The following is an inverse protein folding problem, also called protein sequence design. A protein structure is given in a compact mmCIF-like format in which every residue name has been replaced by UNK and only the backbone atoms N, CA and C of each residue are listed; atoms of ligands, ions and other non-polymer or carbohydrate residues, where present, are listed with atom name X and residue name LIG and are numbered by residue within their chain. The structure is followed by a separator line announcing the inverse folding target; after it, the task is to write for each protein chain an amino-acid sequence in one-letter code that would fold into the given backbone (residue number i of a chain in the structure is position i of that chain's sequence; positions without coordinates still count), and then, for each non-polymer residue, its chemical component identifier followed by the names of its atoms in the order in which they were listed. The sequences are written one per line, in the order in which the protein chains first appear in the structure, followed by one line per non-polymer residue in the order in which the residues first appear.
data_IF_370992953636
#
_entry.id   IF_370992953636
#
_cell.length_a   1.000
_cell.length_b   1.000
_cell.length_c   1.000
_cell.angle_alpha   90.00
_cell.angle_beta   90.00
_cell.angle_gamma   90.00
#
_symmetry.space_group_name_H-M   'P 1'
#
loop_
_entity.id
_entity.type
_entity.pdbx_description
1 polymer ?
#
# COMPACT_ATOMS: atom_id res chain seq x y z
N UNK A 1 -7.49 -11.17 -29.83
CA UNK A 1 -8.18 -9.80 -29.90
C UNK A 1 -7.06 -8.54 -29.36
N UNK A 2 -6.95 -7.50 -30.01
CA UNK A 2 -5.91 -6.72 -29.80
C UNK A 2 -6.92 -5.43 -29.54
N UNK A 3 -6.14 -4.57 -28.16
CA UNK A 3 -6.58 -3.55 -27.20
C UNK A 3 -6.19 -2.38 -28.43
N UNK A 4 -6.78 -1.56 -28.72
CA UNK A 4 -5.95 -0.48 -28.93
C UNK A 4 -5.58 0.57 -27.78
N UNK A 5 -4.63 0.20 -27.36
CA UNK A 5 -4.12 1.47 -26.10
C UNK A 5 -3.27 2.94 -26.18
N UNK A 6 -3.97 3.95 -25.70
CA UNK A 6 -3.84 5.40 -25.72
C UNK A 6 -3.72 5.85 -24.06
N UNK A 7 -3.09 7.42 -24.18
CA UNK A 7 -3.19 8.00 -23.12
C UNK A 7 -4.49 8.39 -22.45
N UNK A 8 -4.65 8.64 -21.93
CA UNK A 8 -6.18 8.75 -20.77
C UNK A 8 -6.07 10.73 -21.62
N UNK A 9 -7.30 10.79 -21.23
CA UNK A 9 -8.03 12.02 -21.65
C UNK A 9 -9.08 12.47 -20.82
N UNK A 10 -9.56 13.95 -20.75
CA UNK A 10 -10.63 14.03 -19.88
C UNK A 10 -11.84 13.48 -20.20
N UNK A 11 -11.97 13.59 -21.69
CA UNK A 11 -13.45 13.12 -21.89
C UNK A 11 -13.63 11.65 -21.65
N UNK A 12 -12.30 10.85 -21.39
CA UNK A 12 -12.41 9.48 -20.82
C UNK A 12 -13.25 8.82 -19.58
N UNK A 13 -13.53 10.18 -18.82
CA UNK A 13 -13.61 10.20 -17.35
C UNK A 13 -15.44 9.31 -17.06
N UNK A 14 -16.07 9.73 -17.88
CA UNK A 14 -17.84 9.50 -18.01
C UNK A 14 -17.61 7.52 -17.95
N UNK A 15 -16.73 7.46 -19.18
CA UNK A 15 -16.78 5.87 -19.70
C UNK A 15 -15.86 4.85 -17.94
N UNK A 16 -14.98 5.54 -17.60
CA UNK A 16 -14.24 4.76 -16.43
C UNK A 16 -15.42 4.60 -15.23
N UNK A 17 -16.05 5.95 -14.98
CA UNK A 17 -17.04 6.05 -13.75
C UNK A 17 -17.92 4.71 -14.40
N UNK A 18 -18.41 4.70 -15.80
CA UNK A 18 -19.68 3.67 -15.76
C UNK A 18 -19.15 2.33 -15.80
N UNK A 19 -17.57 2.07 -16.31
CA UNK A 19 -17.11 0.59 -16.09
C UNK A 19 -16.42 0.64 -14.68
N UNK A 20 -16.78 1.38 -13.85
CA UNK A 20 -16.15 0.77 -12.63
C UNK A 20 -17.17 0.78 -11.42
N UNK A 21 -18.18 1.64 -11.69
CA UNK A 21 -19.61 1.62 -11.10
C UNK A 21 -19.79 0.55 -9.88
N UNK A 22 -19.49 -0.61 -10.53
CA UNK A 22 -20.01 -2.14 -9.64
C UNK A 22 -18.61 -2.75 -9.41
N UNK A 23 -17.34 -2.19 -9.24
CA UNK A 23 -16.54 -2.38 -8.92
C UNK A 23 -16.69 -2.35 -6.93
N UNK A 24 -16.14 -3.64 -6.20
CA UNK A 24 -15.89 -3.48 -5.22
C UNK A 24 -17.42 -2.71 -4.16
N UNK A 25 -18.68 -3.19 -4.55
CA UNK A 25 -20.07 -2.75 -4.74
C UNK A 25 -19.95 -0.79 -4.14
N UNK A 26 -19.32 -0.72 -5.32
CA UNK A 26 -19.68 0.75 -5.36
C UNK A 26 -18.57 1.92 -5.20
N UNK A 27 -18.02 1.28 -4.21
CA UNK A 27 -16.38 1.80 -3.37
C UNK A 27 -14.80 2.06 -4.17
N UNK A 28 -14.90 1.59 -5.25
CA UNK A 28 -13.94 2.23 -6.53
C UNK A 28 -13.80 3.70 -6.39
N UNK A 29 -12.32 3.76 -5.93
CA UNK A 29 -11.95 5.26 -5.67
C UNK A 29 -11.12 6.17 -6.67
N UNK A 30 -11.15 5.00 -7.78
CA UNK A 30 -10.44 5.84 -9.53
C UNK A 30 -11.43 6.59 -9.65
N UNK A 31 -12.69 6.76 -9.92
CA UNK A 31 -13.35 8.40 -10.18
C UNK A 31 -13.30 9.22 -9.97
N UNK A 32 -12.29 9.41 -8.24
CA UNK A 32 -12.09 10.42 -7.44
C UNK A 32 -10.82 11.04 -7.75
N UNK A 33 -10.00 10.18 -8.18
CA UNK A 33 -8.57 10.81 -8.40
C UNK A 33 -8.20 10.41 -9.73
N UNK A 34 -8.70 10.27 -10.98
CA UNK A 34 -8.50 9.78 -12.27
C UNK A 34 -8.29 11.01 -12.64
N UNK A 35 -8.74 12.05 -12.67
CA UNK A 35 -8.36 13.68 -13.16
C UNK A 35 -7.10 13.84 -12.42
N UNK A 36 -6.94 14.32 -11.27
CA UNK A 36 -5.51 14.32 -10.52
C UNK A 36 -3.93 13.43 -11.29
N UNK A 37 -4.59 12.18 -11.49
CA UNK A 37 -3.13 11.52 -11.97
C UNK A 37 -3.40 11.62 -13.73
N UNK A 38 -4.68 11.82 -14.20
CA UNK A 38 -4.13 12.60 -15.48
C UNK A 38 -3.44 13.84 -15.67
N UNK A 39 -3.23 14.50 -14.73
CA UNK A 39 -2.43 15.89 -14.51
C UNK A 39 -0.97 15.77 -13.76
N UNK A 40 -0.96 14.83 -13.34
CA UNK A 40 0.12 14.50 -12.46
C UNK A 40 1.30 13.99 -13.66
N UNK A 41 2.48 15.05 -14.01
CA UNK A 41 3.90 14.38 -14.50
C UNK A 41 4.47 12.97 -13.85
N UNK A 42 4.33 12.93 -13.08
CA UNK A 42 4.47 11.09 -12.58
C UNK A 42 3.93 9.99 -13.10
N UNK A 43 1.95 10.40 -13.24
CA UNK A 43 1.63 9.19 -13.91
C UNK A 43 1.59 9.31 -15.14
N UNK A 44 1.25 7.91 -15.29
CA UNK A 44 1.28 7.76 -17.08
C UNK A 44 -0.25 6.56 -17.32
N UNK A 45 -0.91 7.47 -17.17
CA UNK A 45 -2.36 7.14 -17.55
C UNK A 45 -3.01 6.22 -18.84
N UNK A 46 -3.25 4.85 -18.85
CA UNK A 46 -3.62 4.03 -20.39
C UNK A 46 -4.68 4.38 -20.43
N UNK A 47 -5.66 4.30 -21.66
CA UNK A 47 -6.93 3.77 -21.28
C UNK A 47 -6.93 2.23 -22.62
N UNK A 48 -7.58 1.45 -22.82
CA UNK A 48 -7.75 0.77 -23.36
C UNK A 48 -8.99 0.26 -24.37
N UNK A 49 -8.87 0.54 -25.33
CA UNK A 49 -10.21 0.38 -26.40
C UNK A 49 -10.79 -0.51 -27.24
N UNK A 50 -11.71 -0.80 -27.13
CA UNK A 50 -12.30 -1.86 -28.14
C UNK A 50 -13.50 -1.25 -29.39
N UNK A 51 -13.10 -1.14 -30.21
CA UNK A 51 -14.76 -0.39 -30.99
C UNK A 51 -15.06 0.63 -30.52
N UNK A 52 -14.06 2.06 -30.47
CA UNK A 52 -14.34 3.01 -29.96
C UNK A 52 -15.22 3.11 -28.63
N UNK A 53 -15.00 1.82 -27.57
CA UNK A 53 -15.54 1.89 -26.14
C UNK A 53 -14.35 1.88 -25.28
N UNK A 54 -14.39 2.53 -24.21
CA UNK A 54 -13.44 2.04 -23.17
C UNK A 54 -13.09 1.40 -22.29
N UNK A 55 -12.66 0.29 -22.83
CA UNK A 55 -13.01 -1.24 -21.84
C UNK A 55 -11.66 -1.68 -21.30
N UNK A 56 -10.94 -1.06 -20.68
CA UNK A 56 -9.89 -1.51 -19.71
C UNK A 56 -8.72 0.21 -19.11
N UNK A 57 -8.36 0.09 -18.26
CA UNK A 57 -7.59 1.46 -17.36
C UNK A 57 -6.24 0.47 -16.89
N UNK A 58 -5.25 1.40 -16.59
CA UNK A 58 -3.73 0.85 -16.21
C UNK A 58 -2.71 1.73 -16.13
N UNK A 59 -2.13 2.02 -14.87
CA UNK A 59 -1.55 3.25 -14.59
C UNK A 59 -0.01 3.23 -13.90
N UNK A 60 0.74 3.35 -14.33
CA UNK A 60 1.83 3.84 -14.32
C UNK A 60 2.42 4.79 -13.11
N UNK A 61 2.99 4.75 -12.34
CA UNK A 61 3.46 6.11 -11.06
C UNK A 61 5.39 6.00 -11.31
N UNK A 62 5.93 6.73 -11.45
CA UNK A 62 6.97 7.20 -11.73
C UNK A 62 7.35 7.55 -9.74
N UNK A 63 8.02 6.45 -9.32
CA UNK A 63 8.78 6.68 -7.99
C UNK A 63 10.22 6.41 -7.70
N UNK A 64 10.52 6.62 -6.02
CA UNK A 64 11.91 6.66 -5.78
C UNK A 64 12.95 7.13 -6.89
N UNK A 65 12.53 8.68 -7.19
CA UNK A 65 13.40 8.97 -8.15
C UNK A 65 13.73 9.03 -9.15
N UNK A 66 12.40 8.01 -10.08
CA UNK A 66 12.86 7.63 -11.12
C UNK A 66 12.70 6.17 -11.56
N UNK A 67 13.68 5.69 -10.44
CA UNK A 67 14.22 4.14 -10.15
C UNK A 67 12.76 2.82 -10.18
N UNK A 68 11.37 3.74 -9.63
CA UNK A 68 10.71 2.53 -9.43
C UNK A 68 9.17 2.78 -10.46
N UNK A 69 8.95 1.73 -11.54
CA UNK A 69 7.39 2.30 -12.00
C UNK A 69 6.67 1.30 -11.03
N UNK A 70 6.07 2.15 -10.39
CA UNK A 70 4.61 1.45 -9.56
C UNK A 70 3.75 1.35 -10.62
N UNK A 71 3.32 -0.28 -10.62
CA UNK A 71 1.61 -0.37 -11.26
C UNK A 71 0.55 -0.28 -10.81
N UNK A 72 -0.21 0.66 -11.10
CA UNK A 72 -1.60 0.48 -10.07
C UNK A 72 -2.74 0.55 -11.25
N UNK A 73 -3.89 0.77 -10.56
CA UNK A 73 -5.50 1.45 -11.29
C UNK A 73 -5.38 0.87 -12.19
N UNK A 74 -5.03 -1.07 -12.51
CA UNK A 74 -5.62 -1.33 -13.33
C UNK A 74 -7.16 -2.29 -13.36
N UNK A 75 -7.94 -1.66 -14.28
CA UNK A 75 -9.48 -2.23 -14.42
C UNK A 75 -9.15 -2.96 -16.12
N UNK A 76 -10.96 -3.99 -16.16
CA UNK A 76 -11.05 -4.03 -17.21
C UNK A 76 -12.45 -4.32 -17.09
N UNK A 77 -13.51 -3.80 -17.93
CA UNK A 77 -15.16 -3.93 -18.13
C UNK A 77 -15.40 -5.02 -17.79
N UNK A 78 -16.52 -6.14 -16.84
CA UNK A 78 -16.74 -6.69 -16.73
C UNK A 78 -16.92 -7.65 -17.80
N UNK A 79 -17.63 -6.88 -18.91
CA UNK A 79 -17.75 -7.91 -20.06
C UNK A 79 -16.72 -8.46 -20.89
N UNK A 80 -15.62 -7.90 -20.88
CA UNK A 80 -14.00 -7.78 -21.62
C UNK A 80 -13.44 -8.75 -20.99
N UNK A 81 -13.68 -9.24 -19.50
CA UNK A 81 -13.10 -9.92 -18.65
C UNK A 81 -12.39 -11.37 -19.57
N UNK A 82 -11.61 -12.15 -19.02
CA UNK A 82 -11.11 -13.30 -19.61
C UNK A 82 -10.53 -13.21 -21.24
N UNK A 83 -10.62 -11.97 -21.61
CA UNK A 83 -9.74 -11.94 -22.59
C UNK A 83 -8.79 -11.39 -22.94
N UNK A 84 -8.05 -11.34 -21.84
CA UNK A 84 -6.40 -10.70 -22.28
C UNK A 84 -6.19 -9.72 -22.10
N UNK A 85 -6.79 -8.26 -21.78
CA UNK A 85 -6.91 -7.35 -22.00
C UNK A 85 -6.15 -6.84 -20.41
N UNK A 86 -5.98 -7.60 -19.33
CA UNK A 86 -5.51 -6.85 -18.37
C UNK A 86 -3.82 -7.04 -18.60
N UNK A 87 -3.63 -8.49 -18.90
CA UNK A 87 -2.04 -9.13 -19.70
C UNK A 87 -1.49 -7.68 -20.75
N UNK A 88 -3.04 -6.95 -21.67
CA UNK A 88 -1.81 -6.02 -22.62
C UNK A 88 -1.55 -4.83 -22.06
N UNK A 89 -2.49 -3.97 -21.14
CA UNK A 89 -2.51 -3.10 -20.50
C UNK A 89 -1.45 -3.09 -19.49
N UNK A 90 -1.13 -4.07 -19.15
CA UNK A 90 0.16 -4.04 -17.65
C UNK A 90 1.23 -4.24 -18.82
N UNK A 91 1.52 -5.20 -19.53
CA UNK A 91 2.83 -4.98 -20.85
C UNK A 91 2.99 -3.80 -21.10
N UNK A 92 1.69 -2.97 -21.22
CA UNK A 92 2.20 -1.51 -21.61
C UNK A 92 2.91 -0.66 -20.88
N UNK A 93 2.20 -0.84 -19.44
CA UNK A 93 3.08 -0.20 -18.73
C UNK A 93 4.56 -0.92 -18.24
N UNK A 94 5.04 -1.63 -18.09
CA UNK A 94 6.12 -2.41 -18.28
C UNK A 94 6.97 -1.53 -19.71
N UNK A 95 6.37 -1.43 -20.94
CA UNK A 95 7.06 -1.43 -22.18
C UNK A 95 7.40 0.32 -21.59
N UNK A 96 6.66 1.09 -20.91
CA UNK A 96 5.88 2.30 -20.43
C UNK A 96 7.24 2.90 -19.45
N UNK A 97 7.17 2.00 -18.56
CA UNK A 97 8.68 2.11 -17.95
C UNK A 97 9.99 2.34 -17.94
N UNK A 98 10.00 0.81 -19.18
CA UNK A 98 11.33 0.59 -19.74
C UNK A 98 11.97 2.19 -20.83
N UNK A 99 10.88 2.57 -21.18
CA UNK A 99 11.16 3.72 -22.37
C UNK A 99 11.56 5.18 -21.72
N UNK A 100 11.02 4.94 -19.84
CA UNK A 100 11.49 5.89 -19.47
C UNK A 100 12.66 5.93 -18.01
N UNK A 101 13.15 4.73 -18.51
CA UNK A 101 14.50 4.27 -17.90
C UNK A 101 14.63 3.73 -16.51
N UNK A 102 12.97 3.56 -15.26
CA UNK A 102 13.30 3.24 -14.28
C UNK A 102 13.74 1.52 -14.14
N UNK A 103 14.31 1.47 -13.32
CA UNK A 103 15.38 0.18 -12.62
C UNK A 103 14.47 -1.09 -12.29
N UNK A 104 13.17 -0.96 -11.79
CA UNK A 104 12.36 -1.94 -11.17
C UNK A 104 10.94 -1.75 -11.82
N UNK A 105 9.94 -2.65 -11.44
CA UNK A 105 8.61 -2.24 -11.45
C UNK A 105 7.79 -2.80 -9.67
N UNK A 106 6.99 -2.23 -9.44
CA UNK A 106 6.19 -2.98 -8.08
C UNK A 106 5.26 -2.57 -8.30
N UNK A 107 4.18 -3.37 -7.29
CA UNK A 107 2.80 -3.25 -6.98
C UNK A 107 2.32 -4.25 -5.96
N UNK A 108 1.54 -3.50 -5.43
CA UNK A 108 1.18 -4.02 -3.96
C UNK A 108 -0.61 -4.55 -4.19
N UNK A 109 -0.86 -6.46 -4.65
CA UNK A 109 -2.35 -6.87 -4.11
C UNK A 109 -2.30 -6.99 -2.57
N UNK A 110 -3.72 -7.59 -2.70
CA UNK A 110 -4.42 -8.60 -1.78
C UNK A 110 -4.23 -9.91 -2.29
N UNK A 111 -3.79 -10.75 -1.42
CA UNK A 111 -3.20 -12.39 -1.80
C UNK A 111 -4.42 -13.12 -1.92
N UNK A 112 -5.55 -12.82 -2.09
CA UNK A 112 -6.78 -13.41 -2.39
C UNK A 112 -7.16 -12.89 -3.94
N UNK A 113 -6.68 -11.78 -4.70
CA UNK A 113 -6.30 -11.12 -6.03
C UNK A 113 -5.49 -12.39 -6.72
N UNK A 114 -6.11 -13.91 -7.30
CA UNK A 114 -5.55 -14.59 -7.66
C UNK A 114 -5.28 -14.09 -9.14
N UNK A 115 -6.49 -13.33 -9.81
CA UNK A 115 -6.11 -13.09 -11.12
C UNK A 115 -4.81 -12.03 -11.07
N UNK A 116 -5.05 -10.92 -10.40
CA UNK A 116 -3.92 -10.07 -10.56
C UNK A 116 -2.60 -10.70 -10.54
N UNK A 117 -2.67 -11.72 -9.57
CA UNK A 117 -1.65 -12.19 -8.94
C UNK A 117 -0.84 -13.08 -9.94
N UNK A 118 -1.51 -13.91 -10.75
CA UNK A 118 -1.07 -14.85 -12.00
C UNK A 118 -1.12 -13.58 -12.96
N UNK A 119 -1.00 -12.29 -13.51
CA UNK A 119 -0.46 -11.52 -14.45
C UNK A 119 0.81 -11.07 -14.11
N UNK A 120 0.60 -10.61 -12.86
CA UNK A 120 1.96 -10.18 -12.29
C UNK A 120 3.31 -11.38 -12.47
N UNK A 121 2.79 -12.01 -11.71
CA UNK A 121 4.09 -13.12 -11.92
C UNK A 121 3.82 -13.75 -13.20
N UNK A 122 3.24 -13.85 -14.77
CA UNK A 122 3.42 -13.94 -15.92
C UNK A 122 4.57 -12.87 -16.33
N UNK A 123 4.30 -11.57 -15.88
CA UNK A 123 5.43 -10.48 -16.25
C UNK A 123 5.94 -10.54 -15.49
N UNK A 124 7.00 -11.56 -15.21
CA UNK A 124 8.02 -11.63 -14.10
C UNK A 124 8.23 -10.82 -12.57
N UNK A 125 6.65 -10.59 -12.51
CA UNK A 125 7.09 -10.19 -10.91
C UNK A 125 7.22 -11.53 -9.93
N UNK A 126 8.07 -11.18 -8.97
CA UNK A 126 7.50 -11.98 -7.42
C UNK A 126 7.20 -11.34 -6.25
N UNK A 127 6.52 -12.01 -5.16
CA UNK A 127 6.49 -11.43 -3.92
C UNK A 127 8.20 -11.57 -3.27
N UNK A 128 8.05 -10.21 -2.60
CA UNK A 128 9.01 -9.62 -1.82
C UNK A 128 8.98 -9.48 -0.25
N UNK A 129 7.77 -8.89 -0.21
CA UNK A 129 7.11 -8.78 1.31
C UNK A 129 5.58 -8.86 1.35
N UNK A 130 4.79 -9.93 2.50
CA UNK A 130 3.64 -9.60 2.98
C UNK A 130 3.65 -9.41 4.31
N UNK A 131 2.49 -8.14 4.07
CA UNK A 131 1.71 -7.69 5.49
C UNK A 131 0.56 -8.28 5.75
N UNK A 132 -0.18 -7.62 7.04
CA UNK A 132 -1.56 -8.09 7.27
C UNK A 132 -1.95 -6.39 7.17
N UNK A 133 -3.10 -6.53 6.20
CA UNK A 133 -3.70 -4.78 6.34
C UNK A 133 -5.03 -4.90 7.47
N UNK A 134 -5.37 -3.99 8.17
CA UNK A 134 -6.32 -4.56 9.29
C UNK A 134 -7.14 -3.21 9.45
N UNK A 135 -8.55 -2.76 9.27
CA UNK A 135 -8.97 -1.72 9.42
C UNK A 135 -10.61 -2.00 10.85
N UNK A 136 -9.56 -1.29 12.22
CA UNK A 136 -10.18 -1.48 13.60
C UNK A 136 -10.86 0.01 13.02
N UNK A 137 -12.48 -0.43 14.07
CA UNK A 137 -13.31 0.69 14.64
C UNK A 137 -12.25 0.88 15.66
N UNK A 138 -11.56 2.57 15.98
CA UNK A 138 -11.19 2.83 17.48
C UNK A 138 -11.80 2.83 19.03
N UNK A 139 -13.06 2.54 18.51
CA UNK A 139 -14.11 2.33 19.85
C UNK A 139 -14.10 1.02 20.19
N UNK A 140 -13.79 0.08 19.61
CA UNK A 140 -13.62 -1.28 20.00
C UNK A 140 -12.37 -1.33 20.98
N UNK A 141 -11.36 -0.76 20.05
CA UNK A 141 -10.12 -0.85 20.93
C UNK A 141 -9.91 -0.69 22.55
N UNK A 142 -10.02 -1.91 23.52
CA UNK A 142 -9.91 -1.18 24.77
C UNK A 142 -8.41 -1.67 25.23
N UNK A 143 -8.09 -1.47 26.12
CA UNK A 143 -6.46 -0.97 26.78
C UNK A 143 -6.04 -2.35 27.71
N UNK A 144 -7.18 -3.42 27.45
CA UNK A 144 -7.36 -3.99 28.59
C UNK A 144 -6.14 -5.00 28.03
N UNK A 145 -4.70 -4.98 28.86
CA UNK A 145 -3.53 -5.29 29.18
C UNK A 145 -2.60 -5.55 27.75
N UNK A 146 -2.21 -4.52 27.32
CA UNK A 146 -1.15 -4.38 26.16
C UNK A 146 0.35 -3.85 27.17
N UNK A 147 1.16 -4.88 28.45
CA UNK A 147 1.94 -4.46 29.13
C UNK A 147 3.24 -4.01 28.37
N UNK A 148 3.42 -2.17 28.03
CA UNK A 148 4.33 -1.53 27.67
C UNK A 148 5.45 -1.90 28.39
N UNK A 149 6.35 -2.90 27.50
CA UNK A 149 7.50 -3.53 28.81
C UNK A 149 9.10 -2.10 27.93
N UNK A 150 9.13 -2.04 26.99
CA UNK A 150 9.88 -1.31 26.04
C UNK A 150 10.32 0.80 26.77
N UNK A 151 10.82 0.90 26.48
CA UNK A 151 10.80 2.26 26.38
C UNK A 151 10.61 3.47 24.89
N UNK A 152 9.78 3.66 24.71
CA UNK A 152 10.03 4.42 23.46
C UNK A 152 10.71 6.30 23.03
N UNK A 153 11.07 6.54 22.25
CA UNK A 153 11.55 7.06 21.50
C UNK A 153 11.59 7.98 20.20
N UNK A 154 10.66 9.14 19.99
CA UNK A 154 10.53 9.49 18.84
C UNK A 154 11.55 9.89 17.72
N UNK A 155 11.51 9.82 16.88
CA UNK A 155 12.39 10.01 15.69
C UNK A 155 12.14 10.89 14.42
N UNK A 156 13.01 11.25 14.12
CA UNK A 156 12.64 11.95 12.77
C UNK A 156 13.04 10.63 11.33
N UNK A 157 12.41 11.18 10.41
CA UNK A 157 12.30 10.63 9.34
C UNK A 157 13.83 10.20 8.44
N UNK A 158 14.63 11.54 9.23
CA UNK A 158 15.90 11.63 8.93
C UNK A 158 17.19 10.11 9.90
N UNK A 159 16.75 10.61 10.99
CA UNK A 159 17.42 10.06 11.75
C UNK A 159 16.95 8.29 11.75
N UNK A 160 15.76 7.49 11.14
CA UNK A 160 15.36 6.51 10.58
C UNK A 160 16.23 6.12 9.20
N UNK A 161 16.63 7.07 8.24
CA UNK A 161 17.47 6.84 7.57
C UNK A 161 19.14 6.47 7.82
N UNK A 162 19.50 7.43 9.35
CA UNK A 162 21.09 7.24 9.64
C UNK A 162 21.01 5.74 10.42
N UNK A 163 19.93 5.78 10.98
CA UNK A 163 19.96 4.83 12.38
C UNK A 163 20.14 2.97 11.37
N UNK A 164 21.61 2.78 10.98
CA UNK A 164 21.46 0.91 10.72
C UNK A 164 20.42 -0.03 11.64
N UNK A 165 20.19 0.27 12.74
CA UNK A 165 19.89 -0.88 13.68
C UNK A 165 17.95 -0.57 13.28
N UNK A 166 17.70 0.23 13.35
CA UNK A 166 16.24 0.73 12.46
C UNK A 166 15.90 0.11 11.07
N UNK A 167 16.77 0.20 10.27
CA UNK A 167 16.74 -0.30 8.86
C UNK A 167 16.66 -1.65 9.13
N UNK A 168 17.12 -2.31 9.72
CA UNK A 168 17.30 -3.84 9.65
C UNK A 168 15.75 -4.61 10.34
N UNK A 169 14.70 -4.18 10.66
CA UNK A 169 13.81 -3.64 11.44
C UNK A 169 12.71 -4.14 9.66
N UNK A 170 13.53 -3.38 9.07
CA UNK A 170 12.32 -3.28 8.05
C UNK A 170 12.21 -3.70 6.77
N UNK A 171 11.49 -4.82 6.70
CA UNK A 171 12.31 -6.30 5.43
C UNK A 171 12.33 -4.82 4.17
N UNK A 172 13.37 -5.76 3.06
CA UNK A 172 14.08 -4.95 2.48
C UNK A 172 14.58 -3.15 2.21
N UNK A 173 14.79 -3.32 3.26
CA UNK A 173 14.93 -1.74 3.32
C UNK A 173 13.20 -0.90 2.58
N UNK A 174 11.96 -1.68 2.47
CA UNK A 174 11.06 -1.26 2.06
C UNK A 174 10.08 -0.72 2.83
N UNK A 175 10.08 0.72 3.35
CA UNK A 175 8.61 1.43 3.98
C UNK A 175 7.44 1.17 3.15
N UNK A 176 6.56 0.61 4.07
CA UNK A 176 5.24 0.47 3.99
C UNK A 176 4.26 1.64 4.34
N UNK A 177 3.78 2.32 3.49
CA UNK A 177 2.89 3.60 3.78
C UNK A 177 1.24 3.45 2.90
N UNK A 178 0.74 3.11 3.75
CA UNK A 178 -0.85 2.72 2.89
C UNK A 178 -0.84 2.07 2.26
N UNK A 179 -0.89 1.94 1.29
CA UNK A 179 -0.85 0.86 -0.41
C UNK A 179 0.68 0.61 -0.79
N UNK A 180 1.24 2.46 -0.84
CA UNK A 180 2.44 2.33 -1.65
C UNK A 180 3.56 1.71 -0.98
N UNK A 181 4.61 1.68 -1.42
CA UNK A 181 6.00 0.64 -1.00
C UNK A 181 7.13 1.75 -1.42
N UNK A 182 7.75 2.65 -0.73
CA UNK A 182 8.83 3.53 -0.93
C UNK A 182 10.19 2.59 -0.19
N UNK A 183 11.41 2.91 -1.04
CA UNK A 183 13.21 2.72 -0.45
C UNK A 183 13.05 3.66 -0.14
N UNK A 184 13.40 3.37 1.72
CA UNK A 184 14.11 4.03 2.59
C UNK A 184 15.27 4.81 2.20
N UNK A 185 15.46 5.91 1.00
CA UNK A 185 16.41 6.33 0.80
C UNK A 185 16.24 8.12 1.06
N UNK A 186 17.17 8.39 0.90
CA UNK A 186 17.21 9.75 1.04
C UNK A 186 15.78 10.82 -0.30
N UNK A 187 16.31 10.20 -1.75
CA UNK A 187 14.95 10.65 -2.11
C UNK A 187 13.88 10.27 -1.95
N UNK A 188 13.66 9.79 -1.07
CA UNK A 188 11.89 9.49 -0.36
C UNK A 188 11.64 10.53 0.74
N UNK A 189 12.58 11.11 1.59
CA UNK A 189 12.23 11.76 2.19
C UNK A 189 11.24 12.72 2.40
N UNK A 190 10.88 13.48 1.35
CA UNK A 190 10.00 14.47 0.85
C UNK A 190 8.14 13.58 0.81
N UNK A 191 8.37 12.20 0.95
CA UNK A 191 7.25 11.51 0.89
C UNK A 191 6.59 10.98 2.46
N UNK A 192 7.75 10.82 3.16
CA UNK A 192 7.73 10.45 4.70
C UNK A 192 8.01 11.70 5.58
N UNK A 193 8.51 12.64 5.38
CA UNK A 193 8.96 13.61 5.92
C UNK A 193 7.87 14.36 6.83
N UNK A 194 6.41 14.13 6.88
CA UNK A 194 5.18 14.76 7.93
C UNK A 194 4.57 13.54 8.58
N UNK A 195 5.28 12.40 8.11
CA UNK A 195 5.00 10.98 9.06
C UNK A 195 5.66 11.18 10.35
N UNK A 196 5.37 10.46 11.72
CA UNK A 196 5.81 10.72 12.41
C UNK A 196 6.10 8.71 12.54
N UNK A 197 7.29 8.98 13.75
CA UNK A 197 8.02 7.91 13.64
C UNK A 197 8.53 7.51 15.65
N UNK A 198 8.31 6.68 15.75
CA UNK A 198 8.56 6.27 17.54
C UNK A 198 9.46 4.67 17.34
N UNK A 199 10.35 4.64 18.17
CA UNK A 199 11.02 3.51 18.29
C UNK A 199 10.84 2.96 19.55
N UNK A 200 10.68 1.51 19.65
CA UNK A 200 10.86 0.90 20.63
C UNK A 200 11.97 0.44 21.14
N UNK A 201 13.17 0.79 22.36
CA UNK A 201 14.20 0.33 23.25
C UNK A 201 13.55 -0.77 23.81
N UNK A 202 14.66 -1.64 23.85
CA UNK A 202 14.51 -3.33 25.20
C UNK A 202 16.06 -3.60 25.28
N UNK A 203 16.30 -3.39 26.53
CA UNK A 203 17.41 -3.81 27.19
C UNK A 203 18.81 -3.01 26.40
N UNK A 204 18.75 -1.93 25.82
CA UNK A 204 19.69 -0.99 24.82
C UNK A 204 19.54 -1.64 23.58
N UNK A 205 18.96 -2.13 22.96
CA UNK A 205 18.56 -2.09 21.92
C UNK A 205 17.17 -1.89 21.01
N UNK A 206 17.12 -1.43 19.99
CA UNK A 206 16.03 -1.13 19.23
C UNK A 206 14.39 -2.68 18.33
N UNK A 207 14.21 -2.67 19.57
CA UNK A 207 12.95 -4.05 19.30
C UNK A 207 11.95 -3.80 18.47
N UNK A 208 11.42 -2.28 18.19
CA UNK A 208 10.57 -1.78 16.79
C UNK A 208 10.45 -0.60 16.64
N UNK A 209 10.22 -0.42 15.52
CA UNK A 209 9.65 1.04 14.94
C UNK A 209 7.77 0.75 14.89
N UNK A 210 7.69 1.74 14.85
CA UNK A 210 6.17 2.75 14.87
C UNK A 210 6.14 3.58 13.82
N UNK A 211 5.34 3.25 12.84
CA UNK A 211 5.30 4.56 11.52
C UNK A 211 3.83 4.64 11.22
N UNK A 212 3.47 5.99 11.65
CA UNK A 212 2.41 6.38 11.74
C UNK A 212 1.77 7.81 11.12
N UNK A 213 0.54 8.00 10.20
CA UNK A 213 0.48 9.20 9.38
C UNK A 213 -1.07 9.39 9.36
N UNK A 214 -1.78 10.43 9.38
CA UNK A 214 -3.25 10.31 8.97
C UNK A 214 -3.42 10.37 7.93
N UNK A 215 -4.50 10.19 7.33
CA UNK A 215 -5.04 10.81 5.85
C UNK A 215 -6.46 10.74 5.98
N UNK A 216 -7.03 11.45 4.89
CA UNK A 216 -8.18 11.65 4.78
C UNK A 216 -8.84 10.66 4.01
N UNK A 217 -10.29 9.68 4.61
CA UNK A 217 -10.56 8.74 3.74
C UNK A 217 -12.15 9.11 3.18
N UNK A 218 -12.69 8.64 2.75
CA UNK A 218 -14.30 8.51 2.40
C UNK A 218 -15.19 8.70 3.50
N UNK A 219 -14.57 7.91 4.58
CA UNK A 219 -15.63 7.77 6.17
C UNK A 219 -15.02 8.80 6.59
N UNK A 220 -13.90 9.77 6.89
CA UNK A 220 -13.20 10.03 7.35
C UNK A 220 -11.82 10.45 7.92
N UNK A 221 -11.37 10.70 8.91
CA UNK A 221 -9.80 10.86 9.26
C UNK A 221 -9.69 9.56 9.45
N UNK A 222 -8.35 8.77 8.94
CA UNK A 222 -8.14 7.90 9.22
C UNK A 222 -6.59 7.89 9.76
N UNK A 223 -6.23 6.60 10.63
CA UNK A 223 -4.65 6.54 11.70
C UNK A 223 -4.19 5.15 10.63
N UNK A 224 -3.06 5.84 9.80
CA UNK A 224 -2.12 4.89 9.30
C UNK A 224 -1.13 4.17 10.35
N UNK A 225 -1.21 2.74 10.43
CA UNK A 225 0.07 2.51 11.32
C UNK A 225 0.86 1.44 10.89
N UNK A 226 2.13 1.50 10.49
CA UNK A 226 2.77 0.53 10.73
C UNK A 226 3.74 -0.44 11.67
N UNK A 227 3.95 -1.29 11.89
CA UNK A 227 4.55 -1.76 12.80
C UNK A 227 5.56 -2.79 12.53
N UNK A 228 6.90 -2.64 12.52
CA UNK A 228 8.35 -3.42 12.13
C UNK A 228 8.55 -3.46 13.48
N UNK A 229 8.86 -4.95 13.95
CA UNK A 229 8.99 -5.61 15.54
C UNK A 229 10.18 -7.23 15.29
N UNK A 230 10.94 -6.88 15.87
CA UNK A 230 11.86 -7.84 16.36
C UNK A 230 11.09 -9.61 16.55
N UNK A 231 9.79 -9.49 17.13
CA UNK A 231 9.72 -10.48 18.29
C UNK A 231 8.25 -10.34 18.65
N UNK A 232 7.66 -11.05 19.37
CA UNK A 232 5.86 -11.19 19.95
C UNK A 232 6.13 -9.93 20.77
N UNK A 233 6.88 -10.02 21.61
CA UNK A 233 6.38 -8.73 23.20
C UNK A 233 7.00 -7.38 22.71
N UNK A 234 7.95 -7.58 21.62
CA UNK A 234 8.29 -5.49 20.79
C UNK A 234 6.51 -5.49 20.15
N UNK A 235 5.85 -6.50 19.65
CA UNK A 235 4.56 -6.19 18.77
C UNK A 235 4.04 -5.97 19.75
N UNK A 236 3.33 -6.64 20.79
CA UNK A 236 2.35 -6.40 22.04
C UNK A 236 2.85 -4.98 22.52
N UNK A 237 4.16 -4.75 22.80
CA UNK A 237 4.63 -3.13 23.09
C UNK A 237 4.16 -2.14 22.21
N UNK A 238 4.65 -2.32 21.10
CA UNK A 238 4.18 -1.45 19.89
C UNK A 238 2.48 -1.16 19.90
N UNK A 239 2.22 -1.96 19.73
CA UNK A 239 0.38 -2.39 19.99
C UNK A 239 0.27 -0.97 21.12
N UNK A 240 0.77 -1.67 22.11
CA UNK A 240 0.17 -0.51 23.76
C UNK A 240 0.54 0.21 23.69
N UNK A 241 1.50 1.10 22.91
CA UNK A 241 1.72 2.24 22.87
C UNK A 241 0.83 3.19 21.60
N UNK A 242 0.71 2.37 20.93
CA UNK A 242 -0.41 3.09 19.47
C UNK A 242 -1.55 3.50 19.91
N UNK A 243 -1.60 2.33 21.07
CA UNK A 243 -3.61 2.22 21.39
C UNK A 243 -3.44 3.14 22.67
N UNK A 244 -2.99 3.64 23.59
CA UNK A 244 -2.64 4.36 24.74
C UNK A 244 -2.37 5.60 24.09
N UNK A 245 -2.00 6.08 23.35
CA UNK A 245 -1.84 7.22 22.66
C UNK A 245 -2.64 7.82 21.09
N UNK A 246 -3.51 6.91 21.44
CA UNK A 246 -4.95 7.20 20.87
C UNK A 246 -5.91 8.09 21.26
N UNK A 247 -6.06 9.48 20.43
CA UNK A 247 -6.92 10.44 20.84
C UNK A 247 -8.54 9.90 20.26
N UNK A 248 -8.86 9.00 21.01
CA UNK A 248 -10.47 8.74 20.85
C UNK A 248 -11.39 9.55 20.24
N UNK A 249 -12.16 9.42 19.21
CA UNK A 249 -13.09 10.66 18.57
C UNK A 249 -12.37 11.30 17.61
N UNK A 250 -11.03 11.67 17.63
CA UNK A 250 -9.99 12.15 16.40
C UNK A 250 -10.69 11.47 14.80
N UNK A 251 -10.43 9.79 14.69
CA UNK A 251 -10.34 8.98 14.10
C UNK A 251 -11.35 8.30 13.72
N UNK A 252 -11.99 7.99 12.46
CA UNK A 252 -13.22 7.02 11.97
C UNK A 252 -12.49 5.68 11.75
N UNK A 253 -11.14 5.46 11.86
CA UNK A 253 -10.60 4.08 11.42
C UNK A 253 -9.22 4.44 11.81
N UNK A 254 -8.33 3.20 12.21
CA UNK A 254 -7.18 2.74 11.87
C UNK A 254 -6.99 1.82 10.52
N UNK A 255 -6.30 2.51 10.21
CA UNK A 255 -5.54 0.89 9.57
C UNK A 255 -4.20 0.43 10.05
N UNK A 256 -4.24 -0.89 10.67
CA UNK A 256 -2.85 -1.42 11.21
C UNK A 256 -2.15 -2.40 10.00
N UNK A 257 -0.98 -2.12 9.82
CA UNK A 257 0.13 -2.63 8.88
C UNK A 257 1.07 -3.05 9.82
N UNK A 258 1.38 -4.56 9.46
CA UNK A 258 2.28 -5.33 10.32
C UNK A 258 2.55 -6.97 9.48
N UNK A 259 3.86 -7.45 9.70
CA UNK A 259 4.02 -9.01 9.25
C UNK A 259 3.57 -10.00 9.60
N UNK A 260 3.11 -10.79 8.66
CA UNK A 260 1.98 -11.57 8.79
C UNK A 260 2.03 -12.68 10.39
N UNK A 261 3.59 -12.56 10.37
CA UNK A 261 4.06 -13.62 11.43
C UNK A 261 3.17 -13.28 12.84
N UNK A 262 3.06 -12.02 12.97
CA UNK A 262 2.68 -11.44 14.18
C UNK A 262 1.33 -11.95 14.35
N UNK A 263 0.15 -12.09 13.35
CA UNK A 263 -0.69 -12.32 13.16
C UNK A 263 -1.91 -13.17 14.30
N UNK A 264 -1.14 -14.23 14.85
CA UNK A 264 -1.76 -15.05 15.58
C UNK A 264 -1.29 -14.58 17.13
N UNK A 265 -0.31 -13.60 17.59
CA UNK A 265 -0.29 -12.84 18.37
C UNK A 265 -1.34 -11.80 18.31
N UNK A 266 -2.05 -11.26 17.73
CA UNK A 266 -2.86 -10.03 17.24
C UNK A 266 -4.04 -11.07 17.96
N UNK A 267 -4.14 -11.94 17.03
CA UNK A 267 -5.67 -12.77 17.35
C UNK A 267 -5.69 -13.05 18.84
N UNK A 268 -5.12 -13.20 20.04
CA UNK A 268 -5.12 -13.47 21.70
C UNK A 268 -5.76 -12.23 21.78
N UNK A 269 -5.79 -11.05 21.12
CA UNK A 269 -6.90 -10.53 22.39
C UNK A 269 -8.34 -9.76 21.94
N UNK A 270 -8.71 -10.39 22.81
CA UNK A 270 -10.23 -10.53 22.97
C UNK A 270 -11.36 -9.82 22.37
N UNK A 271 -11.03 -8.52 22.60
CA UNK A 271 -11.81 -7.49 21.97
C UNK A 271 -11.74 -7.33 20.41
N UNK A 272 -11.48 -8.14 19.93
CA UNK A 272 -11.24 -8.04 18.29
C UNK A 272 -12.04 -9.32 18.01
N UNK A 273 -13.10 -9.29 17.65
CA UNK A 273 -14.08 -9.36 16.55
C UNK A 273 -13.60 -10.66 15.51
N UNK A 274 -14.31 -11.32 15.17
CA UNK A 274 -13.71 -12.42 13.69
C UNK A 274 -14.48 -11.44 12.57
N UNK A 275 -14.78 -10.46 12.64
CA UNK A 275 -15.47 -9.19 11.35
C UNK A 275 -14.61 -8.62 11.25
N UNK A 276 -13.86 -8.24 11.89
CA UNK A 276 -12.55 -7.59 11.16
C UNK A 276 -12.06 -7.43 9.98
N UNK A 277 -12.28 -7.63 8.87
CA UNK A 277 -12.00 -8.32 7.30
C UNK A 277 -10.30 -7.71 7.62
N UNK A 278 -8.99 -8.93 7.59
CA UNK A 278 -7.86 -8.51 7.14
C UNK A 278 -7.69 -8.68 5.94
N UNK A 279 -6.79 -7.99 5.61
CA UNK A 279 -6.22 -8.18 3.99
C UNK A 279 -4.94 -8.26 3.85
N UNK A 280 -4.20 -9.58 3.67
CA UNK A 280 -2.99 -9.71 3.46
C UNK A 280 -2.25 -9.23 1.97
N UNK A 281 -1.66 -7.83 2.49
CA UNK A 281 -1.13 -7.09 1.50
C UNK A 281 0.48 -7.72 0.95
N UNK A 282 0.32 -7.93 -0.36
CA UNK A 282 1.77 -8.64 -1.32
C UNK A 282 2.36 -7.70 -1.81
N UNK A 283 3.47 -7.36 -1.46
CA UNK A 283 4.83 -6.38 -2.24
C UNK A 283 5.18 -7.25 -3.81
N UNK A 284 4.95 -7.04 -4.50
CA UNK A 284 5.84 -7.49 -5.87
C UNK A 284 6.65 -6.76 -6.27
N UNK A 285 7.67 -7.20 -6.76
CA UNK A 285 8.60 -6.80 -7.33
C UNK A 285 9.30 -7.54 -8.79
N UNK A 286 9.57 -6.68 -9.64
CA UNK A 286 10.32 -7.05 -11.08
C UNK A 286 11.52 -6.13 -11.06
N UNK A 287 12.83 -6.56 -11.17
CA UNK A 287 13.77 -6.01 -11.49
C UNK A 287 13.88 -6.05 -13.35
N UNK A 288 14.56 -4.52 -14.02
CA UNK A 288 14.62 -4.69 -15.39
C UNK A 288 16.30 -5.37 -15.63
N UNK A 289 16.38 -5.96 -16.51
CA UNK A 289 17.74 -6.87 -16.49
C UNK A 289 18.17 -5.74 -18.08
#
# INVERSE_FOLDING_TARGET
MQLQIRKYRSEDKQSLIDMTKDNWGGHDHLPHHIEQWGDDSKHHVFIGELKDQVVALSILRIMDEGKTGWMEGLRVHPEHRGKGFASQMSTKLIQTGRELGVERFRLTLAQHNEASSAIATKLGLRPIVTNLALWLDPKNITNDILNAEDDFQNISAKELLEMKSVKKLIPKNVLIRHWYAYDLSESNLPNIAHDSFTIAVREKQISALIHHFSIKDTYGPALCVGLYCIDEQAFCSGLSYVFSNLEIGIFSTILLIYEKRFHRVFNMFHWFEDEEHGIELVLYERDIE
#
